data_IF_782309542979
#
_entry.id   IF_782309542979
#
_cell.length_a   1.000
_cell.length_b   1.000
_cell.length_c   1.000
_cell.angle_alpha   90.00
_cell.angle_beta   90.00
_cell.angle_gamma   90.00
#
_symmetry.space_group_name_H-M   'P 1'
#
loop_
_entity.id
_entity.type
_entity.pdbx_description
1 polymer ?
#
# COMPACT_ATOMS: atom_id res chain seq x y z
N UNK A 1 -12.46 -20.04 30.04
CA UNK A 1 -12.74 -18.57 29.43
C UNK A 1 -11.93 -18.44 28.16
N UNK A 2 -12.65 -18.56 27.38
CA UNK A 2 -11.56 -17.56 25.81
C UNK A 2 -12.75 -16.67 25.74
N UNK A 3 -11.47 -15.68 25.70
CA UNK A 3 -12.24 -14.31 25.18
C UNK A 3 -12.51 -14.22 23.42
N UNK A 4 -13.79 -14.40 22.94
CA UNK A 4 -13.70 -14.29 21.63
C UNK A 4 -13.76 -13.02 21.26
N UNK A 5 -12.94 -12.30 20.67
CA UNK A 5 -12.88 -10.79 20.11
C UNK A 5 -14.31 -10.88 18.62
N UNK A 6 -14.94 -10.11 18.77
CA UNK A 6 -15.83 -10.09 17.67
C UNK A 6 -15.26 -9.60 16.39
N UNK A 7 -14.71 -10.86 15.28
CA UNK A 7 -14.74 -10.21 13.72
C UNK A 7 -15.39 -9.12 13.04
N UNK A 8 -16.36 -8.58 13.69
CA UNK A 8 -17.70 -7.18 13.09
C UNK A 8 -16.74 -6.25 12.83
N UNK A 9 -15.71 -5.89 13.97
CA UNK A 9 -15.09 -4.44 13.70
C UNK A 9 -13.91 -4.49 12.74
N UNK A 10 -13.51 -5.47 12.26
CA UNK A 10 -12.65 -5.79 11.28
C UNK A 10 -12.96 -5.08 9.69
N UNK A 11 -14.18 -5.49 9.58
CA UNK A 11 -15.11 -5.26 8.14
C UNK A 11 -15.77 -4.02 7.88
N UNK A 12 -15.71 -3.07 9.28
CA UNK A 12 -16.34 -1.72 8.89
C UNK A 12 -15.50 -0.46 7.95
N UNK A 13 -14.19 -0.70 7.68
CA UNK A 13 -13.31 0.22 7.22
C UNK A 13 -12.87 0.39 5.75
N UNK A 14 -12.73 -0.37 5.19
CA UNK A 14 -13.12 -1.15 3.54
C UNK A 14 -13.80 -0.39 2.65
N UNK A 15 -15.10 0.10 3.28
CA UNK A 15 -16.39 0.45 2.35
C UNK A 15 -16.55 1.64 2.35
N UNK A 16 -15.96 2.72 2.24
CA UNK A 16 -16.16 4.22 2.52
C UNK A 16 -15.10 4.35 1.41
N UNK A 17 -15.14 3.63 0.49
CA UNK A 17 -14.23 4.78 -1.23
C UNK A 17 -15.03 6.10 -1.80
N UNK A 18 -15.66 6.75 -1.13
CA UNK A 18 -16.13 7.48 -2.12
C UNK A 18 -15.65 8.18 -3.26
N UNK A 19 -15.93 8.10 -4.50
CA UNK A 19 -15.72 8.65 -5.71
C UNK A 19 -15.41 9.73 -5.92
N UNK A 20 -13.99 10.54 -5.50
CA UNK A 20 -13.79 11.40 -5.62
C UNK A 20 -12.67 11.98 -7.10
N UNK A 21 -12.99 11.65 -8.10
CA UNK A 21 -12.10 12.34 -9.39
C UNK A 21 -12.25 14.36 -8.86
N UNK A 22 -11.12 14.34 -8.24
CA UNK A 22 -10.82 15.59 -7.63
C UNK A 22 -10.08 16.07 -8.23
N UNK A 23 -10.39 17.10 -9.33
CA UNK A 23 -9.35 18.00 -9.91
C UNK A 23 -8.27 18.96 -8.65
N UNK A 24 -7.06 18.46 -9.02
CA UNK A 24 -6.29 18.84 -8.23
C UNK A 24 -6.59 20.95 -8.07
N UNK A 25 -6.76 20.51 -6.56
CA UNK A 25 -6.85 22.10 -5.66
C UNK A 25 -6.75 21.60 -4.63
N UNK A 26 -6.45 20.84 -4.07
CA UNK A 26 -5.41 20.75 -2.49
C UNK A 26 -3.90 21.37 -2.88
N UNK A 27 -3.59 22.00 -1.18
CA UNK A 27 -3.03 23.29 -1.47
C UNK A 27 -1.20 22.80 -1.30
N UNK A 28 -1.31 21.89 -1.88
CA UNK A 28 0.23 21.63 -2.34
C UNK A 28 0.78 22.66 -2.95
N UNK A 29 1.95 23.24 -2.53
CA UNK A 29 3.10 24.14 -3.67
C UNK A 29 3.81 23.35 -4.23
N UNK A 30 3.57 23.10 -5.71
CA UNK A 30 4.43 22.95 -6.33
C UNK A 30 6.06 23.36 -6.39
N UNK A 31 6.99 22.38 -6.16
CA UNK A 31 8.39 23.03 -6.60
C UNK A 31 8.90 21.81 -7.69
N UNK A 32 9.38 22.66 -8.56
CA UNK A 32 10.29 21.38 -9.92
C UNK A 32 11.35 22.56 -9.89
N UNK A 33 12.53 21.16 -9.40
CA UNK A 33 13.70 21.93 -9.31
C UNK A 33 14.15 21.79 -10.96
N UNK A 34 15.77 21.62 -11.48
CA UNK A 34 15.92 21.44 -13.14
C UNK A 34 16.50 20.05 -12.79
N UNK A 35 16.04 18.86 -11.74
CA UNK A 35 16.35 17.70 -12.46
C UNK A 35 15.54 16.66 -12.72
N UNK A 36 13.66 18.00 -12.88
CA UNK A 36 12.51 16.80 -13.29
C UNK A 36 12.41 16.72 -12.21
N UNK A 37 12.55 16.68 -10.81
CA UNK A 37 11.94 16.08 -9.64
C UNK A 37 10.90 17.06 -8.81
N UNK A 38 9.53 16.12 -8.64
CA UNK A 38 8.79 17.32 -8.80
C UNK A 38 8.44 16.92 -7.17
N UNK A 39 8.15 18.20 -6.07
CA UNK A 39 7.95 18.26 -4.50
C UNK A 39 6.39 19.03 -4.47
N UNK A 40 5.23 18.06 -3.36
CA UNK A 40 4.12 18.86 -3.38
C UNK A 40 4.78 18.89 -1.89
N UNK A 41 4.36 20.32 -1.20
CA UNK A 41 4.33 20.57 0.32
C UNK A 41 2.85 20.38 1.51
N UNK A 42 2.74 19.75 2.08
CA UNK A 42 1.63 20.23 2.91
C UNK A 42 1.89 21.17 4.30
N UNK A 43 1.05 21.44 4.91
CA UNK A 43 1.37 21.88 6.19
C UNK A 43 1.26 21.29 6.83
N UNK A 44 0.41 20.08 6.84
CA UNK A 44 0.54 18.62 8.02
C UNK A 44 0.51 17.50 7.07
N UNK A 45 1.19 16.53 7.78
CA UNK A 45 0.91 15.50 7.45
C UNK A 45 0.87 14.05 8.59
N UNK A 46 -1.07 13.47 8.32
CA UNK A 46 -1.08 12.90 10.07
C UNK A 46 -1.16 11.70 9.35
N UNK A 47 -0.54 10.48 9.97
CA UNK A 47 -1.12 9.17 9.98
C UNK A 47 -2.77 8.73 10.58
N UNK A 48 -3.13 8.14 9.34
CA UNK A 48 -4.30 7.92 9.67
C UNK A 48 -4.41 6.39 10.22
N UNK A 49 -3.80 5.65 9.98
CA UNK A 49 -3.85 4.09 9.97
C UNK A 49 -2.43 3.60 9.52
N UNK A 50 -1.85 2.71 10.39
CA UNK A 50 -0.58 1.91 9.73
C UNK A 50 -1.12 0.83 10.53
N UNK A 51 -0.96 -0.71 9.93
CA UNK A 51 -0.30 -1.66 10.49
C UNK A 51 1.18 -2.54 9.56
N UNK A 52 1.17 -3.61 10.59
CA UNK A 52 2.70 -4.65 10.40
C UNK A 52 1.99 -5.75 9.82
N UNK A 53 2.64 -6.49 8.82
CA UNK A 53 2.00 -7.77 9.01
C UNK A 53 3.28 -8.57 7.82
N UNK A 54 3.11 -9.99 7.85
CA UNK A 54 3.98 -10.66 7.24
C UNK A 54 3.48 -11.07 6.05
N UNK A 55 4.53 -11.63 5.07
CA UNK A 55 3.73 -11.85 3.21
C UNK A 55 4.78 -12.96 2.86
N UNK A 56 4.78 -14.16 2.92
CA UNK A 56 4.92 -15.50 2.45
C UNK A 56 4.60 -15.56 0.99
N UNK A 57 5.96 -15.63 0.13
CA UNK A 57 6.47 -16.22 -1.41
C UNK A 57 5.25 -17.21 -1.06
N UNK A 58 4.53 -17.25 -2.70
CA UNK A 58 3.65 -18.65 -3.07
C UNK A 58 4.53 -18.85 -4.06
N UNK A 59 5.49 -19.64 -3.03
CA UNK A 59 6.54 -20.69 -3.88
C UNK A 59 5.93 -22.23 -4.17
N UNK A 60 6.41 -22.45 -5.54
CA UNK A 60 5.51 -24.32 -5.84
C UNK A 60 5.80 -24.72 -4.58
N UNK A 61 4.93 -26.66 -4.61
CA UNK A 61 5.03 -26.97 -3.62
C UNK A 61 6.34 -27.63 -2.86
N UNK A 62 7.91 -27.42 -3.86
CA UNK A 62 9.02 -27.53 -3.74
C UNK A 62 9.97 -27.02 -2.57
N UNK A 63 9.31 -25.99 -1.91
CA UNK A 63 10.57 -25.39 -1.26
C UNK A 63 9.69 -24.85 0.35
N UNK A 64 10.08 -25.07 1.17
CA UNK A 64 9.55 -24.89 2.61
C UNK A 64 10.97 -23.71 3.46
N UNK A 65 12.08 -23.46 2.73
CA UNK A 65 12.69 -22.47 3.01
C UNK A 65 12.37 -21.18 2.77
N UNK A 66 11.21 -20.55 2.23
CA UNK A 66 11.21 -19.31 2.28
C UNK A 66 10.37 -18.42 2.81
N UNK A 67 11.60 -17.51 2.98
CA UNK A 67 11.55 -16.45 4.74
C UNK A 67 10.26 -15.79 4.14
N UNK A 68 9.63 -15.39 5.46
CA UNK A 68 8.71 -14.40 5.06
C UNK A 68 9.14 -12.79 5.08
N UNK A 69 8.61 -12.12 4.20
CA UNK A 69 8.57 -10.50 4.00
C UNK A 69 8.39 -9.64 5.34
N UNK A 70 8.53 -8.72 5.67
CA UNK A 70 8.07 -7.80 6.93
C UNK A 70 7.15 -6.62 6.01
N UNK A 71 6.28 -6.77 6.10
CA UNK A 71 5.28 -4.83 5.55
C UNK A 71 4.53 -4.04 6.50
N UNK A 72 4.90 -3.26 6.74
CA UNK A 72 4.30 -2.18 6.88
C UNK A 72 3.48 -1.47 5.59
N UNK A 73 1.94 -1.19 5.96
CA UNK A 73 1.26 -0.67 5.45
C UNK A 73 0.16 0.54 6.03
N UNK A 74 -0.03 1.20 5.48
CA UNK A 74 -0.87 2.79 5.97
C UNK A 74 -1.21 3.70 5.40
N UNK A 75 -2.06 4.36 5.66
CA UNK A 75 -2.95 5.45 5.15
C UNK A 75 -2.38 7.04 5.84
N UNK A 76 -2.09 8.07 4.91
CA UNK A 76 -1.45 9.28 5.65
C UNK A 76 -3.18 9.95 5.06
N UNK A 77 -3.06 11.34 6.01
CA UNK A 77 -4.02 12.66 5.36
C UNK A 77 -2.77 13.33 5.22
N UNK A 78 -2.70 13.98 3.88
CA UNK A 78 -2.00 15.21 3.83
C UNK A 78 -2.86 16.92 3.38
N UNK A 79 -2.18 17.21 4.02
CA UNK A 79 -2.69 18.81 4.33
C UNK A 79 -3.72 18.61 5.66
N UNK A 80 -4.50 19.92 6.38
CA UNK A 80 -5.85 19.91 7.42
C UNK A 80 -6.78 18.69 7.18
N UNK A 81 -7.70 18.82 8.32
CA UNK A 81 -8.86 17.78 8.61
C UNK A 81 -9.67 17.62 7.34
N UNK A 82 -9.36 16.49 6.75
CA UNK A 82 -10.38 15.87 5.20
C UNK A 82 -9.53 16.21 4.08
N UNK A 83 -8.63 16.38 4.36
CA UNK A 83 -6.62 16.60 3.57
C UNK A 83 -6.89 14.99 2.66
N UNK A 84 -6.20 15.46 1.43
CA UNK A 84 -6.26 14.23 0.67
C UNK A 84 -5.85 12.48 1.53
N UNK A 85 -5.91 11.48 1.06
CA UNK A 85 -5.59 10.44 1.34
C UNK A 85 -4.57 10.11 0.58
N UNK A 86 -3.35 9.30 1.02
CA UNK A 86 -2.35 8.52 0.65
C UNK A 86 -2.26 7.49 1.14
N UNK A 87 -2.19 6.56 0.24
CA UNK A 87 -1.52 5.51 0.84
C UNK A 87 -0.01 4.79 0.54
N UNK A 88 0.29 4.39 1.74
CA UNK A 88 1.99 3.78 1.39
C UNK A 88 1.92 2.79 1.94
N UNK A 89 3.30 2.17 1.47
CA UNK A 89 3.84 0.78 1.52
C UNK A 89 5.37 0.60 1.99
N UNK A 90 6.04 -0.23 2.93
CA UNK A 90 6.85 -0.81 3.25
C UNK A 90 7.34 -2.39 3.13
N UNK A 91 7.89 -2.72 2.71
CA UNK A 91 8.39 -4.43 2.76
C UNK A 91 9.76 -4.29 2.97
N UNK A 92 10.00 -5.15 4.37
CA UNK A 92 11.65 -5.12 4.41
C UNK A 92 11.43 -7.26 4.62
N UNK A 93 13.39 -6.96 3.98
CA UNK A 93 14.42 -8.49 4.80
C UNK A 93 15.63 -8.23 5.52
N UNK A 94 15.43 -8.23 6.27
CA UNK A 94 16.62 -7.45 6.96
C UNK A 94 17.15 -6.65 6.85
N UNK A 95 18.29 -6.45 6.23
CA UNK A 95 18.80 -5.13 5.71
C UNK A 95 18.17 -4.19 4.71
N UNK A 96 17.77 -5.01 3.53
CA UNK A 96 16.97 -4.40 2.53
C UNK A 96 15.89 -4.64 2.89
N UNK A 97 15.07 -2.74 2.17
CA UNK A 97 13.91 -2.97 1.98
C UNK A 97 13.34 -2.06 0.69
N UNK A 98 11.85 -1.77 0.73
CA UNK A 98 11.83 -1.51 -0.65
C UNK A 98 10.48 -0.41 -0.21
N UNK A 99 9.82 0.82 -0.47
CA UNK A 99 9.04 1.23 -0.10
C UNK A 99 8.37 2.15 -1.55
N UNK A 100 7.31 2.79 -1.30
CA UNK A 100 6.57 3.33 -2.09
C UNK A 100 5.19 4.13 -1.39
N UNK A 101 5.15 5.49 -2.62
CA UNK A 101 3.74 5.95 -2.05
C UNK A 101 2.70 5.65 -3.19
N UNK A 102 1.06 5.09 -2.78
CA UNK A 102 0.32 5.04 -4.22
C UNK A 102 0.47 5.93 -5.33
N UNK A 103 0.54 5.54 -6.56
CA UNK A 103 0.17 6.20 -7.74
C UNK A 103 -1.30 5.94 -8.43
N UNK A 104 -2.17 4.84 -7.85
CA UNK A 104 -3.23 4.59 -8.78
C UNK A 104 -3.92 3.88 -7.97
N UNK A 105 -4.98 3.56 -8.53
CA UNK A 105 -6.15 2.55 -7.79
C UNK A 105 -6.90 1.76 -8.85
N UNK A 106 -7.21 0.17 -9.12
CA UNK A 106 -8.16 -0.10 -9.78
C UNK A 106 -9.12 -0.89 -9.07
N UNK A 107 -10.47 -0.94 -9.73
CA UNK A 107 -11.61 -1.74 -9.45
C UNK A 107 -11.66 -2.49 -10.27
N UNK A 108 -11.23 -3.52 -10.09
CA UNK A 108 -12.25 -4.51 -10.77
C UNK A 108 -13.09 -5.18 -10.82
N UNK A 109 -14.25 -4.29 -10.71
CA UNK A 109 -15.94 -4.72 -10.86
C UNK A 109 -16.07 -5.79 -11.64
N UNK A 110 -15.96 -6.83 -11.77
CA UNK A 110 -16.76 -7.52 -12.74
C UNK A 110 -18.63 -7.37 -12.33
N UNK A 111 -18.92 -7.17 -13.54
CA UNK A 111 -20.39 -6.67 -13.60
C UNK A 111 -21.39 -7.55 -13.10
N UNK A 112 -21.44 -8.81 -12.68
CA UNK A 112 -21.80 -9.95 -11.69
C UNK A 112 -22.06 -9.21 -10.43
N UNK A 113 -23.26 -9.49 -9.55
CA UNK A 113 -23.26 -9.22 -7.93
C UNK A 113 -22.81 -10.75 -7.42
N UNK A 114 -22.76 -11.78 -8.23
CA UNK A 114 -22.37 -12.77 -7.80
C UNK A 114 -20.10 -13.25 -8.00
N UNK A 115 -19.77 -12.22 -7.79
CA UNK A 115 -18.18 -12.23 -7.81
C UNK A 115 -17.85 -12.07 -7.07
N UNK A 116 -16.24 -12.17 -6.28
CA UNK A 116 -15.53 -11.35 -5.17
C UNK A 116 -15.30 -10.00 -6.10
N UNK A 117 -14.89 -9.09 -5.08
CA UNK A 117 -14.57 -7.98 -5.70
C UNK A 117 -12.82 -7.68 -5.47
N UNK A 118 -12.36 -6.99 -6.60
CA UNK A 118 -11.02 -7.39 -6.72
C UNK A 118 -10.41 -5.38 -6.23
N UNK A 119 -9.57 -5.13 -5.47
CA UNK A 119 -8.94 -3.87 -5.38
C UNK A 119 -7.60 -3.94 -5.10
N UNK A 120 -6.91 -3.19 -6.28
CA UNK A 120 -5.48 -2.92 -6.66
C UNK A 120 -5.03 -1.78 -6.49
N UNK A 121 -3.82 -1.54 -5.58
CA UNK A 121 -3.48 -0.64 -5.04
C UNK A 121 -1.40 -0.33 -5.87
N UNK A 122 -1.67 0.08 -6.47
CA UNK A 122 -0.27 0.46 -7.09
C UNK A 122 0.59 1.11 -6.60
N UNK A 123 1.82 1.26 -5.67
CA UNK A 123 2.77 1.69 -4.87
C UNK A 123 4.14 1.85 -5.98
N UNK A 124 4.85 3.39 -5.83
CA UNK A 124 6.24 3.23 -6.58
C UNK A 124 7.27 3.89 -6.15
N UNK A 125 7.79 3.44 -6.12
CA UNK A 125 9.15 3.56 -5.14
C UNK A 125 9.78 5.09 -5.42
N UNK A 126 9.63 5.79 -6.62
CA UNK A 126 9.88 7.19 -6.68
C UNK A 126 9.07 8.17 -6.43
N UNK A 127 8.10 7.50 -5.66
CA UNK A 127 7.35 9.00 -4.61
C UNK A 127 7.55 8.60 -3.37
N UNK A 128 8.00 9.46 -2.80
CA UNK A 128 8.23 9.16 -1.44
C UNK A 128 7.27 10.36 -0.38
N UNK A 129 7.33 10.07 1.09
CA UNK A 129 7.47 11.10 1.75
C UNK A 129 8.21 11.85 3.03
N UNK A 130 8.77 12.85 2.54
CA UNK A 130 9.75 13.57 3.47
C UNK A 130 8.85 14.60 4.03
N UNK A 131 9.37 14.52 5.44
CA UNK A 131 8.53 15.25 6.37
C UNK A 131 7.01 15.37 5.96
N UNK A 132 6.93 16.42 5.44
CA UNK A 132 5.43 17.38 5.32
C UNK A 132 5.22 17.48 3.89
N UNK A 133 6.37 16.62 2.80
CA UNK A 133 6.37 16.64 1.54
C UNK A 133 6.16 15.18 0.57
N UNK A 134 5.36 15.77 -0.40
CA UNK A 134 5.13 14.31 -1.53
C UNK A 134 6.64 14.61 -2.50
N UNK A 135 7.11 13.85 -2.26
CA UNK A 135 8.52 13.66 -3.22
C UNK A 135 8.40 12.79 -4.61
N UNK A 136 8.55 13.62 -5.90
CA UNK A 136 8.61 12.67 -7.18
C UNK A 136 9.74 12.45 -7.45
N UNK A 137 10.35 11.44 -7.58
CA UNK A 137 11.72 11.47 -8.08
C UNK A 137 12.15 10.05 -8.86
N UNK A 138 11.47 10.12 -10.08
CA UNK A 138 11.27 8.61 -10.97
C UNK A 138 13.31 8.19 -11.95
N UNK A 139 14.40 8.76 -11.31
CA UNK A 139 15.80 8.92 -12.15
C UNK A 139 16.40 7.32 -11.76
N UNK A 140 16.11 6.65 -10.43
CA UNK A 140 16.06 6.03 -10.38
C UNK A 140 15.31 4.35 -11.23
N UNK A 141 14.34 5.18 -12.29
CA UNK A 141 13.45 3.78 -12.50
C UNK A 141 12.22 3.99 -12.10
N UNK A 142 11.53 3.45 -12.62
CA UNK A 142 10.18 2.72 -12.43
C UNK A 142 9.65 1.12 -11.47
N UNK A 143 9.78 1.04 -10.26
CA UNK A 143 9.26 0.22 -9.39
C UNK A 143 8.14 0.28 -9.09
N UNK A 144 7.27 -0.63 -9.03
CA UNK A 144 6.00 -0.90 -8.98
C UNK A 144 5.43 -1.78 -7.71
N UNK A 145 5.28 -1.73 -6.44
CA UNK A 145 4.64 -2.77 -5.57
C UNK A 145 3.15 -2.92 -5.89
N UNK A 146 2.19 -3.94 -6.17
CA UNK A 146 0.93 -4.03 -6.37
C UNK A 146 0.51 -4.86 -5.13
N UNK A 147 -0.47 -3.90 -4.61
CA UNK A 147 -1.42 -4.70 -3.39
C UNK A 147 -2.47 -4.93 -4.09
N UNK A 148 -2.81 -6.20 -4.09
CA UNK A 148 -4.73 -6.79 -4.23
C UNK A 148 -5.15 -7.06 -2.89
N UNK A 149 -5.96 -6.48 -2.80
CA UNK A 149 -7.45 -7.21 -1.94
C UNK A 149 -8.51 -7.44 -2.23
N UNK A 150 -8.65 -9.07 -2.12
CA UNK A 150 -10.26 -9.53 -2.68
C UNK A 150 -10.81 -9.84 -1.56
N UNK A 151 -12.34 -9.37 -1.81
CA UNK A 151 -13.37 -9.23 -0.32
C UNK A 151 -14.34 -9.71 -1.26
N UNK A 152 -14.87 -11.17 -0.34
CA UNK A 152 -16.04 -12.34 -0.69
C UNK A 152 -17.06 -11.68 -0.93
N UNK A 153 -18.40 -12.09 -1.18
CA UNK A 153 -19.60 -11.64 -1.34
C UNK A 153 -20.00 -11.24 0.00
N UNK A 154 -19.65 -11.52 1.41
CA UNK A 154 -20.15 -11.40 2.82
C UNK A 154 -19.75 -10.01 2.87
N UNK A 155 -18.14 -9.26 1.92
CA UNK A 155 -17.57 -8.03 2.49
C UNK A 155 -16.23 -7.89 3.30
N UNK A 156 -16.21 -9.72 3.49
CA UNK A 156 -14.84 -10.11 4.38
C UNK A 156 -13.97 -10.51 3.32
N UNK A 157 -12.24 -10.02 4.08
CA UNK A 157 -11.40 -10.40 2.91
C UNK A 157 -10.88 -11.80 3.05
N UNK A 158 -11.17 -12.13 1.62
CA UNK A 158 -10.82 -13.42 1.25
C UNK A 158 -9.12 -13.42 0.73
N UNK A 159 -8.85 -12.20 0.39
CA UNK A 159 -7.15 -12.52 -0.05
C UNK A 159 -6.65 -11.65 0.51
N UNK A 160 -5.24 -11.64 0.81
CA UNK A 160 -4.43 -9.65 0.27
C UNK A 160 -3.09 -11.02 -0.51
N UNK A 161 -2.87 -10.39 -1.55
CA UNK A 161 -1.54 -10.94 -2.73
C UNK A 161 -0.88 -9.61 -2.85
N UNK A 162 1.11 -9.83 -3.00
CA UNK A 162 1.30 -8.39 -3.22
C UNK A 162 2.45 -8.99 -4.47
N UNK A 163 2.39 -8.42 -5.70
CA UNK A 163 3.09 -8.45 -6.25
C UNK A 163 4.10 -7.37 -6.63
N UNK A 164 5.63 -7.43 -7.61
CA UNK A 164 6.59 -6.86 -7.67
C UNK A 164 6.44 -6.51 -8.94
N UNK A 165 7.10 -5.31 -9.50
CA UNK A 165 7.45 -5.57 -10.59
C UNK A 165 8.51 -4.27 -11.26
N UNK A 166 9.14 -4.19 -11.90
CA UNK A 166 10.77 -3.19 -12.39
C UNK A 166 11.02 -3.12 -13.79
N UNK A 167 10.06 -1.65 -14.24
CA UNK A 167 10.56 -1.65 -15.54
C UNK A 167 12.38 -1.16 -15.58
N UNK A 168 12.85 -1.70 -16.29
CA UNK A 168 14.55 -1.78 -17.02
C UNK A 168 14.69 -0.75 -16.95
N UNK A 169 14.29 0.55 -17.04
CA UNK A 169 15.28 1.56 -17.08
C UNK A 169 15.92 2.08 -16.47
N UNK A 170 15.65 1.49 -15.40
CA UNK A 170 16.33 2.37 -14.04
C UNK A 170 17.66 1.62 -13.78
N UNK A 171 18.43 1.81 -12.42
CA UNK A 171 19.68 1.31 -11.90
C UNK A 171 19.43 -0.22 -10.89
N UNK A 172 19.86 -1.40 -11.35
CA UNK A 172 20.00 -2.44 -10.79
C UNK A 172 19.36 -2.56 -9.23
N UNK A 173 18.88 -3.14 -8.67
CA UNK A 173 18.56 -2.88 -7.71
C UNK A 173 17.76 -5.13 -6.94
N UNK A 174 19.14 -5.48 -6.73
CA UNK A 174 19.08 -7.12 -6.52
C UNK A 174 17.70 -7.52 -5.31
N UNK A 175 17.59 -6.23 -4.87
CA UNK A 175 16.58 -6.84 -3.81
C UNK A 175 15.35 -6.43 -4.65
N UNK A 176 14.68 -6.00 -5.53
CA UNK A 176 13.63 -5.70 -6.32
C UNK A 176 13.30 -6.87 -7.30
N UNK A 177 14.84 -6.83 -7.76
CA UNK A 177 14.77 -8.17 -8.70
C UNK A 177 14.52 -9.60 -8.47
N UNK A 178 15.02 -10.02 -7.00
CA UNK A 178 14.70 -10.91 -6.11
C UNK A 178 12.64 -11.32 -5.83
N UNK A 179 12.58 -9.96 -5.81
CA UNK A 179 11.22 -10.09 -5.44
C UNK A 179 10.11 -10.14 -6.60
N UNK A 180 10.92 -9.40 -7.62
CA UNK A 180 9.82 -9.63 -9.06
C UNK A 180 9.38 -10.62 -9.47
N UNK A 181 9.74 -11.61 -9.60
CA UNK A 181 9.80 -13.15 -9.54
C UNK A 181 8.61 -13.74 -8.83
N UNK A 182 7.85 -13.19 -7.93
CA UNK A 182 7.57 -14.22 -6.90
C UNK A 182 6.08 -13.37 -6.46
N UNK A 183 4.83 -14.26 -6.01
CA UNK A 183 3.83 -13.84 -6.32
C UNK A 183 3.91 -13.66 -4.06
N UNK A 184 3.39 -12.58 -3.23
CA UNK A 184 3.26 -12.98 -1.91
C UNK A 184 1.79 -12.99 -1.26
N UNK A 185 1.26 -13.89 -0.54
CA UNK A 185 0.05 -14.18 0.60
C UNK A 185 0.49 -13.66 1.46
N UNK A 186 -0.55 -12.57 2.05
CA UNK A 186 -0.69 -12.27 3.44
C UNK A 186 -1.00 -13.15 4.29
N UNK A 187 -0.23 -13.08 5.58
CA UNK A 187 -1.03 -13.91 6.17
C UNK A 187 -2.15 -12.86 7.42
N UNK A 188 -3.14 -12.84 7.31
CA UNK A 188 -4.20 -11.94 8.34
C UNK A 188 -3.73 -12.33 9.64
N UNK A 189 -3.00 -13.85 10.60
CA UNK A 189 -2.85 -13.48 11.24
C UNK A 189 -1.75 -13.39 12.23
N UNK A 190 -1.42 -12.61 11.20
CA UNK A 190 0.11 -11.90 11.57
C UNK A 190 0.08 -10.03 11.99
N UNK A 191 -1.40 -10.14 11.41
CA UNK A 191 -1.86 -8.66 11.42
C UNK A 191 -1.47 -7.50 13.05
N UNK A 192 -1.15 -6.83 12.57
CA UNK A 192 -0.29 -5.86 14.26
C UNK A 192 -0.83 -4.02 13.80
N UNK A 193 -1.62 -3.01 14.26
CA UNK A 193 -1.56 -2.00 14.34
C UNK A 193 -0.62 -1.18 15.07
N UNK A 194 -0.19 -0.89 14.01
CA UNK A 194 1.19 0.40 14.58
C UNK A 194 1.24 1.65 14.82
N UNK A 195 0.17 2.26 14.16
CA UNK A 195 -0.20 3.80 13.92
C UNK A 195 -1.47 4.13 14.50
N UNK A 196 -1.42 5.33 14.57
CA UNK A 196 -3.14 5.99 15.36
C UNK A 196 -3.96 5.46 14.57
N UNK A 197 -4.90 4.70 15.63
CA UNK A 197 -6.48 3.78 15.30
C UNK A 197 -7.06 5.51 15.55
N UNK A 198 -7.69 5.60 15.16
CA UNK A 198 -9.17 7.08 15.26
C UNK A 198 -9.94 5.92 15.24
N UNK A 199 -10.37 4.51 16.33
CA UNK A 199 -11.85 4.47 16.91
C UNK A 199 -12.22 6.22 17.32
N UNK A 200 -13.11 6.20 16.38
CA UNK A 200 -13.97 7.69 16.91
C UNK A 200 -15.10 6.52 17.68
N UNK A 201 -15.93 7.09 18.92
CA UNK A 201 -16.80 6.66 19.59
C UNK A 201 -17.50 5.71 19.65
#
# INVERSE_FOLDING_TARGET
MRRNYSIVTICALVFYGLLCLTTVSAEGKSLTDDSGKLQYDFDEVKVQYAAEFLAYPVDSPENNDSQPIHVLYGVVILGTAGGMKEEFIRVDEGTSFARGLSNGFSWDNYADANQDKIFSTEFVTGKTLEGNSVVKDYSGGWKTIKLTRTVDRAGSMSNISMRFSWDLNGASDPFFEELAGKVYVVDPSSMKYVGQQEVGP
#
